data_IF_803935584542
#
_entry.id   IF_803935584542
#
_cell.length_a   1.000
_cell.length_b   1.000
_cell.length_c   1.000
_cell.angle_alpha   90.00
_cell.angle_beta   90.00
_cell.angle_gamma   90.00
#
_symmetry.space_group_name_H-M   'P 1'
#
loop_
_entity.id
_entity.type
_entity.pdbx_description
1 polymer ?
#
# COMPACT_ATOMS: atom_id res chain seq x y z
N UNK A 1 -2.58 -8.73 19.65
CA UNK A 1 -2.34 -8.00 20.98
C UNK A 1 -2.38 -6.41 21.42
N UNK A 2 -3.14 -6.14 22.44
CA UNK A 2 -3.22 -4.76 22.90
C UNK A 2 -3.14 -4.48 23.86
N UNK A 3 -1.95 -2.76 24.04
CA UNK A 3 -1.41 -2.32 24.88
C UNK A 3 -2.38 -1.61 25.70
N UNK A 4 -2.02 -1.21 26.85
CA UNK A 4 -2.83 -0.41 27.27
C UNK A 4 -1.98 0.33 28.49
N UNK A 5 -1.88 2.07 28.27
CA UNK A 5 -0.99 2.41 28.58
C UNK A 5 -1.63 3.93 29.08
N UNK A 6 -1.28 4.53 30.35
CA UNK A 6 -2.09 5.23 31.36
C UNK A 6 -1.02 6.64 31.17
N UNK A 7 -1.73 7.84 30.67
CA UNK A 7 -0.46 8.95 30.79
C UNK A 7 -1.42 9.95 30.94
N UNK A 8 -1.23 11.24 31.53
CA UNK A 8 -1.72 12.38 31.75
C UNK A 8 -1.20 13.43 30.79
N UNK A 9 -1.50 14.49 30.18
CA UNK A 9 -1.61 15.57 29.44
C UNK A 9 -0.74 16.68 29.79
N UNK A 10 0.71 16.60 29.18
CA UNK A 10 1.75 17.91 29.67
C UNK A 10 0.61 19.22 29.58
N UNK A 11 -0.38 19.45 28.92
CA UNK A 11 -0.94 20.79 28.73
C UNK A 11 -2.22 20.80 29.38
N UNK A 12 -2.70 20.01 29.80
CA UNK A 12 -4.21 20.08 30.51
C UNK A 12 -4.54 19.27 31.59
N UNK A 13 -3.43 18.10 32.00
CA UNK A 13 -3.62 17.29 32.82
C UNK A 13 -5.14 16.41 32.51
N UNK A 14 -5.14 16.09 31.92
CA UNK A 14 -6.34 15.07 31.17
C UNK A 14 -5.59 14.03 31.12
N UNK A 15 -5.82 13.23 32.13
CA UNK A 15 -6.00 11.55 32.04
C UNK A 15 -6.21 10.91 30.58
N UNK A 16 -5.51 9.82 30.53
CA UNK A 16 -6.00 9.20 28.66
C UNK A 16 -5.54 7.60 29.25
N UNK A 17 -6.33 6.77 28.90
CA UNK A 17 -5.79 5.23 29.00
C UNK A 17 -5.38 5.19 27.17
N UNK A 18 -4.68 4.73 26.69
CA UNK A 18 -3.72 4.34 25.53
C UNK A 18 -4.04 3.19 24.97
N UNK A 19 -5.44 2.65 24.11
CA UNK A 19 -5.57 1.21 23.87
C UNK A 19 -5.36 0.95 22.64
N UNK A 20 -4.06 0.28 22.44
CA UNK A 20 -3.09 0.26 21.61
C UNK A 20 -2.98 -1.41 20.90
N UNK A 21 -3.77 -1.36 19.11
CA UNK A 21 -3.34 -2.68 18.82
C UNK A 21 -1.96 -2.83 18.31
N UNK A 22 -0.87 -3.47 18.60
CA UNK A 22 0.11 -3.44 18.04
C UNK A 22 -0.08 -3.85 16.60
N UNK A 23 0.90 -3.87 15.92
CA UNK A 23 1.22 -3.99 14.27
C UNK A 23 2.37 -4.92 14.11
N UNK A 24 3.00 -5.06 12.77
CA UNK A 24 4.36 -5.85 12.33
C UNK A 24 5.73 -4.69 12.65
N UNK A 25 5.14 -3.76 12.34
CA UNK A 25 6.25 -2.74 11.97
C UNK A 25 6.82 -2.63 13.31
N UNK A 26 8.37 -2.64 13.21
CA UNK A 26 9.21 -2.16 14.15
C UNK A 26 9.08 -0.83 15.14
N UNK A 27 8.90 0.04 14.42
CA UNK A 27 8.36 1.27 15.83
C UNK A 27 7.30 2.03 14.98
N UNK A 28 5.87 1.85 16.18
CA UNK A 28 4.57 2.08 15.96
C UNK A 28 4.67 3.47 16.71
N UNK A 29 3.62 4.85 15.96
CA UNK A 29 4.01 5.91 16.38
C UNK A 29 2.06 6.32 16.64
N UNK A 30 1.55 6.71 17.68
CA UNK A 30 0.67 6.36 18.08
C UNK A 30 0.37 8.05 18.60
N UNK A 31 -0.81 9.18 17.76
CA UNK A 31 -1.28 10.49 18.45
C UNK A 31 -2.62 11.06 18.13
N UNK A 32 -2.79 11.28 18.87
CA UNK A 32 -4.75 12.18 19.01
C UNK A 32 -4.56 13.30 19.44
N UNK A 33 -5.52 13.98 19.04
CA UNK A 33 -5.87 15.43 19.49
C UNK A 33 -6.39 14.74 20.84
N UNK A 34 -5.98 15.95 22.47
CA UNK A 34 -6.18 15.70 23.65
C UNK A 34 -7.81 15.83 24.13
N UNK A 35 -8.67 15.12 24.36
CA UNK A 35 -10.05 15.15 24.35
C UNK A 35 -10.47 16.59 25.14
N UNK A 36 -9.62 17.30 25.88
CA UNK A 36 -10.15 18.47 26.79
C UNK A 36 -9.03 19.66 25.77
N UNK A 37 -7.87 19.98 25.59
CA UNK A 37 -7.47 21.32 25.11
C UNK A 37 -7.12 20.69 24.08
N UNK A 38 -7.55 19.67 22.80
CA UNK A 38 -7.05 19.96 21.23
C UNK A 38 -5.58 19.44 21.16
N UNK A 39 -4.63 19.54 21.96
CA UNK A 39 -3.41 19.89 21.48
C UNK A 39 -3.24 18.03 21.32
N UNK A 40 -1.85 17.94 20.65
CA UNK A 40 -1.19 16.82 20.04
C UNK A 40 -0.85 15.81 21.52
N UNK A 41 -1.33 14.61 21.80
CA UNK A 41 -0.85 13.50 22.63
C UNK A 41 -1.12 12.34 21.85
N UNK A 42 0.44 11.51 22.11
CA UNK A 42 0.59 10.39 21.82
C UNK A 42 2.11 9.59 22.41
N UNK A 43 2.22 8.47 21.91
CA UNK A 43 3.77 7.59 22.14
C UNK A 43 4.37 6.74 20.88
N UNK A 44 5.48 6.80 20.49
CA UNK A 44 5.89 5.73 19.74
C UNK A 44 6.23 4.67 20.81
N UNK A 45 6.20 3.29 20.38
CA UNK A 45 6.03 2.13 20.67
C UNK A 45 7.36 1.56 19.81
N UNK A 46 8.55 1.21 20.67
CA UNK A 46 9.38 -0.06 20.11
C UNK A 46 8.81 -1.69 20.03
N UNK A 47 8.78 -2.24 18.87
CA UNK A 47 8.42 -3.86 19.23
C UNK A 47 9.83 -4.65 19.24
N UNK A 48 10.02 -5.14 20.33
CA UNK A 48 11.26 -5.80 20.66
C UNK A 48 10.48 -7.48 20.32
N UNK A 49 11.28 -8.07 19.64
CA UNK A 49 10.78 -9.44 19.45
C UNK A 49 11.88 -10.36 20.09
N UNK A 50 11.20 -11.04 21.21
CA UNK A 50 12.09 -11.88 22.00
C UNK A 50 11.70 -13.45 21.34
N UNK A 51 13.01 -14.19 20.56
CA UNK A 51 12.67 -15.72 20.45
C UNK A 51 12.38 -15.96 21.90
N UNK A 52 11.22 -16.87 21.67
CA UNK A 52 10.25 -17.67 23.44
C UNK A 52 10.62 -19.04 22.47
N UNK A 53 10.27 -19.81 23.46
CA UNK A 53 9.06 -21.49 23.23
C UNK A 53 8.57 -21.54 24.56
N UNK A 54 7.10 -21.74 23.81
CA UNK A 54 5.84 -22.76 24.61
C UNK A 54 6.37 -24.46 24.60
N UNK A 55 6.53 -25.04 25.48
CA UNK A 55 6.77 -26.72 25.29
C UNK A 55 7.02 -26.68 23.64
N UNK A 56 8.66 -26.30 23.90
CA UNK A 56 8.86 -26.08 22.12
C UNK A 56 8.89 -25.90 21.10
N UNK A 57 7.70 -25.46 21.28
CA UNK A 57 7.37 -24.78 19.74
C UNK A 57 7.48 -23.26 19.65
N UNK A 58 8.46 -23.18 19.11
CA UNK A 58 9.12 -21.45 18.47
C UNK A 58 7.88 -20.35 18.87
N UNK A 59 7.48 -19.66 19.61
CA UNK A 59 6.48 -18.54 19.55
C UNK A 59 7.35 -17.24 19.59
N UNK A 60 7.10 -16.25 18.92
CA UNK A 60 7.88 -14.97 19.22
C UNK A 60 6.78 -13.78 19.79
N UNK A 61 6.94 -14.05 20.75
CA UNK A 61 7.24 -13.16 22.02
C UNK A 61 7.10 -11.77 21.42
N UNK A 62 6.10 -11.23 20.99
CA UNK A 62 6.29 -9.61 20.73
C UNK A 62 6.18 -8.41 21.93
N UNK A 63 7.13 -7.98 22.41
CA UNK A 63 6.77 -6.90 23.65
C UNK A 63 6.91 -5.66 22.72
N UNK A 64 5.78 -4.77 22.86
CA UNK A 64 6.49 -3.40 22.86
C UNK A 64 6.66 -2.61 23.98
N UNK A 65 7.57 -1.67 23.96
CA UNK A 65 7.82 -0.88 25.04
C UNK A 65 8.06 0.81 24.50
N UNK A 66 7.05 1.32 25.73
CA UNK A 66 7.00 3.15 25.27
C UNK A 66 8.87 3.59 24.65
N UNK A 67 8.80 4.13 23.97
CA UNK A 67 10.17 4.80 23.26
C UNK A 67 10.31 6.30 23.78
N UNK A 68 8.91 6.64 23.45
CA UNK A 68 8.80 8.17 23.79
C UNK A 68 7.47 8.44 23.70
N UNK A 69 7.27 9.55 24.56
CA UNK A 69 6.14 10.33 24.67
C UNK A 69 5.90 11.76 23.90
N UNK A 70 4.69 12.25 23.62
CA UNK A 70 4.96 12.71 22.91
C UNK A 70 3.54 13.90 23.69
N UNK A 71 4.04 14.81 24.12
CA UNK A 71 3.26 15.91 24.88
C UNK A 71 2.29 15.65 26.30
N UNK A 72 2.57 14.57 26.66
CA UNK A 72 2.73 13.29 28.23
C UNK A 72 3.80 12.86 28.56
N UNK A 73 2.96 12.31 29.97
CA UNK A 73 3.88 11.79 30.69
C UNK A 73 3.32 10.14 31.31
N UNK A 74 3.60 8.98 31.39
CA UNK A 74 3.14 8.08 32.43
C UNK A 74 2.63 8.32 33.60
N UNK A 75 1.32 7.71 33.89
CA UNK A 75 0.56 8.29 35.27
C UNK A 75 -0.03 6.51 35.75
N UNK A 76 -0.26 6.44 36.39
CA UNK A 76 -1.12 5.55 37.19
C UNK A 76 -2.51 5.64 36.97
N UNK A 77 -3.20 4.37 36.28
CA UNK A 77 -4.63 4.63 35.55
C UNK A 77 -5.37 5.42 36.99
N UNK A 78 -6.53 6.19 36.69
CA UNK A 78 -7.48 6.63 37.63
C UNK A 78 -8.93 6.44 36.54
N UNK A 79 -9.36 6.09 37.52
CA UNK A 79 -11.26 6.24 36.76
C UNK A 79 -11.60 6.60 35.79
N UNK A 80 -11.30 8.04 35.83
CA UNK A 80 -11.88 8.91 35.13
C UNK A 80 -11.14 8.87 33.62
N UNK A 81 -10.19 8.34 33.55
CA UNK A 81 -9.34 8.31 32.35
C UNK A 81 -10.12 8.11 31.09
N UNK A 82 -10.04 9.04 30.36
CA UNK A 82 -10.62 8.43 28.54
C UNK A 82 -10.42 7.73 27.96
N UNK A 83 -10.72 6.54 27.64
CA UNK A 83 -9.70 5.31 27.02
C UNK A 83 -9.83 5.76 25.42
N UNK A 84 -8.85 5.82 24.65
CA UNK A 84 -8.46 6.29 23.21
C UNK A 84 -7.84 4.78 23.08
N UNK A 85 -8.91 4.21 22.04
CA UNK A 85 -8.55 2.77 21.13
C UNK A 85 -7.97 3.20 19.99
N UNK A 86 -6.66 2.69 19.60
CA UNK A 86 -5.91 2.67 18.27
C UNK A 86 -5.35 1.99 18.21
N UNK A 87 -5.06 1.45 16.35
CA UNK A 87 -4.71 0.37 15.79
C UNK A 87 -3.02 0.73 14.88
N UNK A 88 -1.96 0.10 14.91
CA UNK A 88 -1.17 0.40 13.95
C UNK A 88 -1.52 0.76 12.66
N UNK A 89 -1.99 -0.63 11.95
CA UNK A 89 -2.33 -0.91 11.02
C UNK A 89 -3.61 -0.99 10.37
N UNK A 90 -4.72 -0.77 11.00
CA UNK A 90 -6.07 -0.98 10.95
C UNK A 90 -6.78 0.52 11.39
N UNK A 91 -7.88 0.51 10.61
CA UNK A 91 -8.52 1.75 10.77
C UNK A 91 -10.10 0.81 10.64
N UNK A 92 -10.46 1.75 11.90
CA UNK A 92 -12.27 1.41 12.33
C UNK A 92 -12.62 2.25 13.00
N UNK A 93 -14.33 2.69 12.68
CA UNK A 93 -15.49 3.49 13.07
C UNK A 93 -14.78 4.47 13.74
N UNK A 94 -14.70 5.64 14.18
CA UNK A 94 -14.91 6.55 15.07
C UNK A 94 -15.86 6.59 16.49
N UNK A 95 -16.93 6.21 15.95
CA UNK A 95 -17.81 5.64 17.39
C UNK A 95 -17.02 5.01 18.66
N UNK A 96 -16.42 3.76 17.97
CA UNK A 96 -15.66 3.29 18.81
C UNK A 96 -14.30 3.65 19.74
N UNK A 97 -14.36 4.94 19.39
CA UNK A 97 -12.62 5.20 20.06
C UNK A 97 -12.49 5.48 21.33
N UNK A 98 -13.51 5.45 22.05
CA UNK A 98 -13.96 5.50 23.60
C UNK A 98 -14.47 4.34 23.70
N UNK A 99 -14.69 3.58 23.39
CA UNK A 99 -15.66 2.40 23.88
C UNK A 99 -14.62 1.72 24.81
N UNK A 100 -14.94 1.55 25.99
CA UNK A 100 -14.42 0.88 27.34
C UNK A 100 -13.93 -0.45 26.89
N UNK A 101 -14.86 -1.62 26.73
CA UNK A 101 -14.49 -2.69 26.52
C UNK A 101 -13.88 -2.97 25.26
N UNK A 102 -14.19 -2.49 23.95
CA UNK A 102 -13.40 -2.81 22.19
C UNK A 102 -11.75 -3.28 23.11
N UNK A 103 -11.48 -4.82 22.20
CA UNK A 103 -10.69 -4.93 22.12
C UNK A 103 -10.28 -4.66 20.26
N UNK A 104 -9.54 -3.57 20.44
CA UNK A 104 -9.10 -3.13 18.61
C UNK A 104 -9.09 -4.35 17.88
N UNK A 105 -7.53 -4.60 18.17
CA UNK A 105 -7.37 -6.23 17.31
C UNK A 105 -8.07 -6.93 17.42
N UNK A 106 -9.42 -7.54 17.90
CA UNK A 106 -10.33 -8.43 17.61
C UNK A 106 -11.24 -8.10 16.78
N UNK A 107 -11.84 -6.62 16.82
CA UNK A 107 -12.86 -6.11 15.91
C UNK A 107 -11.96 -6.00 14.41
N UNK A 108 -11.02 -5.61 14.42
CA UNK A 108 -10.58 -5.64 12.96
C UNK A 108 -10.25 -7.05 12.52
N UNK A 109 -9.92 -7.67 13.30
CA UNK A 109 -9.95 -8.81 13.20
C UNK A 109 -11.25 -9.59 12.17
N UNK A 110 -11.90 -9.87 13.15
CA UNK A 110 -13.14 -9.91 12.76
C UNK A 110 -13.44 -9.58 11.59
N UNK A 111 -13.63 -8.27 11.50
CA UNK A 111 -14.09 -7.50 10.23
C UNK A 111 -13.54 -7.74 8.83
N UNK A 112 -11.82 -8.18 8.96
CA UNK A 112 -11.29 -8.49 7.46
C UNK A 112 -11.29 -9.77 7.43
N UNK A 113 -11.45 -10.83 8.34
CA UNK A 113 -11.73 -12.13 7.89
C UNK A 113 -13.19 -12.58 7.26
N UNK A 114 -14.71 -11.94 8.22
CA UNK A 114 -15.67 -11.74 7.42
C UNK A 114 -15.59 -11.41 6.20
N UNK A 115 -15.25 -10.27 5.45
CA UNK A 115 -15.07 -10.27 4.26
C UNK A 115 -13.81 -10.62 3.38
N UNK A 116 -13.20 -11.06 3.79
CA UNK A 116 -12.15 -12.01 2.96
C UNK A 116 -12.43 -13.12 2.28
N UNK A 117 -13.40 -13.99 3.48
CA UNK A 117 -14.27 -14.87 3.66
C UNK A 117 -15.37 -14.61 2.16
N UNK A 118 -15.94 -13.43 2.26
CA UNK A 118 -17.15 -13.23 1.09
C UNK A 118 -16.68 -12.62 -0.02
N UNK A 119 -15.53 -12.41 -0.30
CA UNK A 119 -15.19 -12.25 -1.50
C UNK A 119 -13.88 -13.74 -1.85
N UNK A 120 -14.37 -14.79 -0.99
CA UNK A 120 -13.46 -15.81 -1.61
C UNK A 120 -12.21 -15.85 -1.53
N UNK A 121 -11.16 -14.71 -0.59
CA UNK A 121 -10.11 -14.25 -0.50
C UNK A 121 -9.15 -15.76 0.40
N UNK A 122 -9.92 -16.18 1.44
CA UNK A 122 -9.78 -17.27 2.45
C UNK A 122 -11.21 -17.75 3.23
N UNK A 123 -10.57 -19.13 3.25
CA UNK A 123 -11.94 -19.47 4.09
C UNK A 123 -11.42 -20.31 5.44
N UNK A 124 -12.26 -19.70 6.63
CA UNK A 124 -12.01 -20.28 8.02
C UNK A 124 -11.54 -21.55 8.14
N UNK A 125 -12.06 -22.52 7.04
CA UNK A 125 -11.52 -24.19 7.30
C UNK A 125 -10.48 -23.93 7.21
N UNK A 126 -9.78 -23.41 6.92
CA UNK A 126 -8.08 -23.38 6.54
C UNK A 126 -7.33 -23.11 7.63
N UNK A 127 -7.64 -22.07 8.45
CA UNK A 127 -6.81 -21.97 9.90
C UNK A 127 -7.57 -22.40 10.80
N UNK A 128 -8.15 -23.83 10.60
CA UNK A 128 -8.46 -25.14 11.81
C UNK A 128 -7.89 -25.88 11.58
N UNK A 129 -7.55 -26.52 10.12
CA UNK A 129 -6.83 -27.70 9.73
C UNK A 129 -5.95 -28.35 10.95
N UNK A 130 -5.81 -29.37 11.22
CA UNK A 130 -5.43 -29.73 12.06
C UNK A 130 -4.01 -30.30 11.30
N UNK A 131 -2.47 -29.60 12.23
CA UNK A 131 -1.58 -29.94 11.26
C UNK A 131 -1.01 -30.90 11.72
N UNK A 132 -0.28 -32.01 11.79
CA UNK A 132 0.42 -33.31 12.35
C UNK A 132 1.01 -33.10 13.52
N UNK A 133 1.29 -31.46 13.62
CA UNK A 133 1.43 -31.44 15.37
C UNK A 133 0.82 -30.21 15.90
N UNK A 134 -0.52 -30.28 15.88
CA UNK A 134 -1.78 -29.40 16.92
C UNK A 134 -2.12 -28.67 15.65
N UNK A 135 -3.29 -27.80 16.59
CA UNK A 135 -3.80 -26.63 15.79
C UNK A 135 -2.89 -25.46 15.70
N UNK A 136 -2.51 -25.08 14.59
CA UNK A 136 -1.83 -23.77 13.61
C UNK A 136 -2.54 -22.69 14.19
N UNK A 137 -1.79 -21.77 14.80
CA UNK A 137 -3.01 -20.67 15.15
C UNK A 137 -2.06 -19.95 13.87
N UNK A 138 -2.49 -19.37 12.66
CA UNK A 138 -1.72 -18.14 11.83
C UNK A 138 -2.58 -16.96 12.32
N UNK A 139 -1.87 -15.60 12.31
CA UNK A 139 -2.26 -14.73 12.45
C UNK A 139 -3.37 -13.96 11.34
N UNK A 140 -4.53 -13.14 11.51
CA UNK A 140 -5.07 -12.35 10.42
C UNK A 140 -4.10 -12.00 9.76
N UNK A 141 -3.32 -11.44 10.25
CA UNK A 141 -1.99 -10.79 9.12
C UNK A 141 -1.79 -11.27 7.98
N UNK A 142 -1.28 -12.31 8.95
CA UNK A 142 -0.77 -13.50 8.10
C UNK A 142 -1.65 -14.19 7.05
N UNK A 143 -2.75 -14.52 7.38
CA UNK A 143 -3.49 -14.79 6.75
C UNK A 143 -4.20 -14.42 5.52
N UNK A 144 -4.38 -13.19 5.36
CA UNK A 144 -4.33 -12.41 4.89
C UNK A 144 -3.11 -11.13 3.65
N UNK A 145 -2.48 -12.09 3.75
CA UNK A 145 -0.62 -11.85 3.67
C UNK A 145 -0.41 -10.87 3.65
N UNK A 146 -0.75 -10.10 4.99
CA UNK A 146 0.45 -9.23 5.30
C UNK A 146 1.89 -9.30 5.13
N UNK A 147 2.60 -8.49 5.12
CA UNK A 147 4.36 -8.66 5.15
C UNK A 147 4.92 -7.23 6.16
N UNK A 148 5.72 -7.53 7.25
CA UNK A 148 5.87 -6.87 7.92
C UNK A 148 7.80 -6.81 7.83
N UNK A 149 8.43 -6.90 6.59
CA UNK A 149 9.45 -6.48 6.12
C UNK A 149 9.49 -6.06 4.64
N UNK A 150 8.05 -5.47 4.05
CA UNK A 150 7.89 -4.66 2.54
C UNK A 150 8.82 -3.62 3.20
N UNK A 151 9.03 -2.53 3.93
CA UNK A 151 9.75 -1.75 3.79
C UNK A 151 10.83 -2.06 3.76
N UNK A 152 11.23 -2.73 4.57
CA UNK A 152 13.03 -3.06 4.17
C UNK A 152 13.84 -3.72 3.29
N UNK A 153 12.59 -4.77 3.01
CA UNK A 153 12.95 -5.18 1.58
C UNK A 153 12.77 -4.25 0.58
N UNK A 154 11.95 -3.63 0.29
CA UNK A 154 12.28 -2.15 -0.68
C UNK A 154 13.50 -1.61 -0.79
N UNK A 155 14.21 -1.05 0.75
CA UNK A 155 15.55 -0.68 0.87
C UNK A 155 16.51 -1.46 0.32
N UNK A 156 16.54 -2.46 0.39
CA UNK A 156 17.39 -3.26 -0.11
C UNK A 156 17.36 -3.57 -1.68
N UNK A 157 16.28 -3.29 -1.83
CA UNK A 157 16.15 -3.52 -3.79
C UNK A 157 16.28 -2.34 -4.42
N UNK A 158 15.74 -1.14 -3.16
CA UNK A 158 16.16 0.09 -4.25
C UNK A 158 18.22 0.59 -4.32
N UNK A 159 18.13 -0.31 -3.05
CA UNK A 159 19.99 -0.07 -2.99
C UNK A 159 21.25 -1.10 -3.58
N UNK A 160 20.36 -1.93 -4.47
CA UNK A 160 20.54 -2.79 -4.78
C UNK A 160 20.90 -2.60 -6.68
N UNK A 161 19.72 -1.71 -7.11
CA UNK A 161 19.49 -1.17 -8.25
C UNK A 161 20.51 -0.25 -8.56
N UNK A 162 20.64 1.17 -7.78
CA UNK A 162 21.88 1.75 -7.92
C UNK A 162 22.67 1.51 -7.27
N UNK A 163 23.57 0.29 -7.39
CA UNK A 163 24.48 -0.33 -6.51
C UNK A 163 24.93 -0.93 -8.63
N UNK A 164 23.78 -1.53 -9.20
CA UNK A 164 23.85 -2.19 -10.41
C UNK A 164 23.57 -1.12 -11.33
N UNK A 165 23.55 0.85 -11.30
CA UNK A 165 23.06 0.83 -12.32
C UNK A 165 24.74 2.23 -12.38
N UNK A 166 25.38 2.24 -11.02
CA UNK A 166 26.62 2.34 -10.66
C UNK A 166 27.54 0.90 -11.48
N UNK A 167 26.89 0.00 -12.28
CA UNK A 167 27.93 -1.36 -12.22
C UNK A 167 28.56 -2.14 -11.08
N UNK A 168 28.41 -1.76 -9.97
CA UNK A 168 28.76 -2.55 -8.74
C UNK A 168 28.05 -3.56 -8.80
N UNK A 169 28.17 -4.40 -9.58
CA UNK A 169 27.17 -5.47 -9.26
C UNK A 169 27.97 -6.71 -8.19
N UNK A 170 28.98 -6.68 -8.19
CA UNK A 170 29.25 -7.88 -6.80
C UNK A 170 28.78 -7.19 -5.34
N UNK A 171 28.86 -5.76 -5.29
CA UNK A 171 28.05 -5.07 -4.34
C UNK A 171 26.84 -5.32 -3.80
N UNK A 172 26.12 -4.92 -5.44
CA UNK A 172 24.40 -5.08 -5.28
C UNK A 172 24.17 -6.86 -5.13
N UNK A 173 24.89 -8.04 -5.52
CA UNK A 173 24.60 -9.34 -5.28
C UNK A 173 24.57 -9.57 -3.86
N UNK A 174 25.30 -8.67 -2.73
CA UNK A 174 25.53 -9.12 -1.60
C UNK A 174 24.86 -8.29 -1.06
N UNK A 175 24.29 -7.24 -1.12
CA UNK A 175 22.96 -6.25 -0.49
C UNK A 175 21.40 -7.27 -0.84
N UNK A 176 21.19 -8.23 -1.90
CA UNK A 176 20.25 -8.51 -2.40
C UNK A 176 20.22 -9.44 -1.21
N UNK A 177 21.49 -10.38 -0.91
CA UNK A 177 21.40 -10.96 0.24
C UNK A 177 20.86 -11.32 1.08
N UNK A 178 20.49 -9.85 1.75
CA UNK A 178 19.84 -9.49 2.84
C UNK A 178 18.14 -9.15 2.96
N UNK A 179 17.79 -9.93 1.87
CA UNK A 179 16.26 -9.62 1.24
C UNK A 179 15.40 -10.68 2.11
N UNK A 180 14.47 -10.83 2.97
CA UNK A 180 13.64 -11.12 3.97
C UNK A 180 13.24 -12.89 3.34
N UNK A 181 12.84 -12.86 1.98
CA UNK A 181 12.14 -13.96 1.66
C UNK A 181 13.27 -14.45 0.52
N UNK A 182 14.77 -14.32 0.77
CA UNK A 182 15.24 -14.98 -0.28
C UNK A 182 15.50 -16.51 -0.77
N UNK A 183 15.41 -17.15 0.67
CA UNK A 183 15.20 -18.18 0.90
C UNK A 183 14.38 -19.44 -0.06
N UNK A 184 13.00 -18.02 -0.12
CA UNK A 184 12.04 -18.92 -1.17
C UNK A 184 12.42 -19.30 -2.39
N UNK A 185 13.34 -17.98 -3.09
CA UNK A 185 13.59 -17.86 -4.47
C UNK A 185 14.89 -19.35 -4.77
N UNK A 186 14.52 -19.94 -5.88
CA UNK A 186 15.29 -20.15 -6.57
C UNK A 186 16.92 -19.99 -7.08
N UNK A 187 17.74 -20.86 -6.28
CA UNK A 187 18.88 -20.52 -6.30
C UNK A 187 20.16 -19.68 -7.61
N UNK A 188 19.39 -20.31 -9.11
CA UNK A 188 19.68 -19.34 -9.95
C UNK A 188 19.06 -18.28 -10.26
N UNK A 189 17.51 -17.75 -9.41
CA UNK A 189 16.77 -16.96 -10.11
C UNK A 189 16.95 -15.75 -8.91
N UNK A 190 18.11 -15.49 -8.17
CA UNK A 190 18.10 -14.89 -7.05
C UNK A 190 18.92 -13.56 -7.62
N UNK A 191 18.35 -12.65 -8.60
CA UNK A 191 18.63 -11.19 -9.23
C UNK A 191 17.98 -10.65 -9.08
N UNK A 192 18.06 -9.12 -9.38
CA UNK A 192 17.58 -8.30 -9.05
C UNK A 192 15.64 -7.90 -9.59
N UNK A 193 15.68 -8.40 -10.94
CA UNK A 193 13.98 -8.59 -11.35
C UNK A 193 13.44 -9.61 -10.75
N UNK A 194 13.80 -10.81 -10.65
CA UNK A 194 13.15 -11.51 -10.06
C UNK A 194 12.76 -11.14 -8.14
N UNK A 195 13.56 -10.75 -7.43
CA UNK A 195 13.83 -10.28 -6.28
C UNK A 195 12.24 -8.80 -6.14
N UNK A 196 12.48 -8.24 -6.92
CA UNK A 196 11.54 -6.84 -7.68
C UNK A 196 10.18 -7.92 -8.18
N UNK A 197 9.80 -8.73 -8.60
CA UNK A 197 8.49 -9.65 -8.64
C UNK A 197 8.45 -10.66 -7.68
N UNK A 198 9.01 -11.22 -6.58
CA UNK A 198 8.35 -11.76 -5.42
C UNK A 198 8.22 -10.49 -4.74
N UNK A 199 8.73 -9.58 -4.56
CA UNK A 199 8.19 -8.27 -4.36
C UNK A 199 7.03 -7.90 -4.07
N UNK A 200 6.79 -7.85 -5.35
CA UNK A 200 5.30 -7.26 -6.29
C UNK A 200 4.39 -7.96 -6.14
N UNK A 201 4.95 -9.36 -5.73
CA UNK A 201 3.74 -10.39 -5.79
C UNK A 201 3.24 -10.16 -3.97
N UNK A 202 4.19 -10.11 -3.03
CA UNK A 202 4.25 -10.43 -2.36
C UNK A 202 3.33 -8.62 -1.34
N UNK A 203 3.42 -7.88 -2.09
CA UNK A 203 2.57 -6.63 -1.92
C UNK A 203 1.32 -6.34 -2.60
N UNK A 204 0.95 -6.97 -3.78
CA UNK A 204 -0.25 -7.14 -4.12
C UNK A 204 -1.14 -8.38 -3.65
N UNK A 205 -0.44 -9.43 -2.85
CA UNK A 205 -1.52 -10.77 -2.53
C UNK A 205 -2.28 -10.13 -1.18
N UNK A 206 -2.79 -10.41 -0.69
CA UNK A 206 -4.22 -11.54 -1.86
C UNK A 206 -4.50 -11.30 -3.04
N UNK A 207 -4.62 -10.30 -3.50
CA UNK A 207 -4.88 -9.30 -4.72
C UNK A 207 -4.34 -9.63 -5.74
N UNK A 208 -4.01 -11.35 -6.09
CA UNK A 208 -3.49 -12.07 -7.04
C UNK A 208 -4.01 -11.41 -8.90
N UNK A 209 -5.75 -11.44 -8.28
CA UNK A 209 -6.11 -11.28 -9.01
C UNK A 209 -6.40 -9.89 -10.48
N UNK A 210 -6.20 -8.93 -9.19
CA UNK A 210 -4.89 -7.78 -9.98
C UNK A 210 -4.38 -7.84 -10.90
N UNK A 211 -3.29 -8.87 -10.88
CA UNK A 211 -2.34 -9.10 -11.83
C UNK A 211 -2.64 -10.27 -13.06
N UNK A 212 -3.57 -11.02 -12.40
CA UNK A 212 -4.21 -12.75 -13.48
C UNK A 212 -5.06 -11.70 -14.58
N UNK A 213 -5.88 -10.71 -14.02
CA UNK A 213 -7.22 -10.02 -14.96
C UNK A 213 -5.91 -9.62 -16.20
N UNK A 214 -5.07 -8.68 -15.94
CA UNK A 214 -4.03 -8.08 -16.83
C UNK A 214 -3.62 -9.24 -17.62
N UNK A 215 -2.52 -10.10 -16.71
CA UNK A 215 -1.87 -11.18 -17.49
C UNK A 215 -2.29 -11.69 -18.50
N UNK A 216 -4.02 -12.41 -18.42
CA UNK A 216 -4.77 -12.76 -19.36
C UNK A 216 -4.98 -11.92 -20.62
N UNK A 217 -5.04 -10.71 -20.36
CA UNK A 217 -5.17 -9.82 -21.82
C UNK A 217 -3.59 -9.76 -21.95
N UNK A 218 -2.39 -10.13 -22.11
CA UNK A 218 -1.62 -10.38 -22.69
C UNK A 218 -1.19 -11.74 -22.84
N UNK A 219 -1.68 -12.71 -22.54
CA UNK A 219 -1.71 -14.29 -23.39
C UNK A 219 -2.94 -13.89 -24.38
N UNK A 220 -4.29 -13.12 -24.29
CA UNK A 220 -4.83 -13.22 -25.47
C UNK A 220 -4.32 -12.35 -26.44
N UNK A 221 -3.06 -11.64 -26.22
CA UNK A 221 -2.83 -10.77 -27.40
C UNK A 221 -1.55 -11.72 -28.18
N UNK A 222 -0.60 -12.27 -27.24
CA UNK A 222 0.11 -13.34 -27.51
C UNK A 222 -0.89 -14.37 -28.32
N UNK A 223 -1.68 -14.93 -28.06
CA UNK A 223 -2.26 -16.16 -29.06
C UNK A 223 -2.87 -15.31 -30.06
N UNK A 224 -3.48 -14.22 -30.17
CA UNK A 224 -4.10 -13.15 -31.42
C UNK A 224 -2.46 -13.04 -32.10
N UNK A 225 -1.46 -12.65 -32.56
CA UNK A 225 -0.81 -11.87 -32.48
C UNK A 225 1.04 -11.97 -31.56
N UNK A 226 1.51 -13.01 -32.24
CA UNK A 226 2.66 -13.38 -31.60
C UNK A 226 3.89 -12.78 -31.81
N UNK A 227 3.69 -12.47 -33.46
CA UNK A 227 4.66 -11.43 -33.66
C UNK A 227 4.74 -10.14 -33.17
N UNK A 228 3.55 -9.77 -33.21
CA UNK A 228 3.45 -8.05 -32.72
C UNK A 228 3.70 -7.84 -31.18
N UNK A 229 3.31 -9.00 -30.44
CA UNK A 229 3.82 -8.80 -29.35
C UNK A 229 5.54 -8.50 -28.78
N UNK A 230 6.17 -9.85 -29.81
CA UNK A 230 7.27 -9.76 -29.50
C UNK A 230 8.08 -7.74 -29.93
N UNK A 231 7.36 -7.98 -31.47
CA UNK A 231 8.17 -5.93 -31.57
C UNK A 231 7.39 -5.44 -30.53
N UNK A 232 6.31 -5.69 -29.69
CA UNK A 232 6.12 -4.45 -28.45
C UNK A 232 7.03 -4.92 -27.54
N UNK A 233 7.76 -5.98 -27.28
CA UNK A 233 8.61 -6.48 -26.40
C UNK A 233 10.36 -6.32 -26.95
N UNK A 234 10.73 -5.72 -27.82
CA UNK A 234 11.80 -5.26 -28.12
C UNK A 234 11.61 -3.84 -28.42
N UNK A 235 10.42 -2.96 -28.31
CA UNK A 235 10.22 -1.47 -28.00
C UNK A 235 10.28 -1.29 -26.61
N UNK A 236 9.93 -2.34 -26.21
CA UNK A 236 9.65 -1.84 -24.66
C UNK A 236 11.22 -1.82 -24.23
N UNK A 237 11.99 -3.03 -24.48
CA UNK A 237 13.52 -3.08 -23.66
C UNK A 237 14.05 -2.20 -24.26
N UNK A 238 14.14 -1.44 -25.89
CA UNK A 238 15.46 -0.38 -26.37
C UNK A 238 14.60 0.76 -26.05
N UNK A 239 13.52 1.22 -25.81
CA UNK A 239 12.93 2.81 -25.81
C UNK A 239 12.37 3.15 -24.48
N UNK A 240 11.53 2.19 -23.88
CA UNK A 240 10.66 2.29 -22.55
C UNK A 240 11.72 2.15 -20.73
N UNK A 241 11.60 0.56 -20.97
CA UNK A 241 12.81 -0.30 -19.91
C UNK A 241 13.21 0.86 -18.69
N UNK A 242 14.10 1.35 -19.40
CA UNK A 242 15.12 2.45 -18.59
C UNK A 242 14.73 3.27 -17.67
N UNK A 243 13.44 3.62 -18.19
CA UNK A 243 12.85 5.38 -18.17
C UNK A 243 11.60 5.01 -17.34
N UNK A 244 11.02 4.11 -17.48
CA UNK A 244 9.99 3.22 -16.70
C UNK A 244 10.61 2.56 -15.45
N UNK A 245 11.06 1.32 -15.26
CA UNK A 245 12.21 1.33 -14.13
C UNK A 245 12.94 2.11 -12.97
N UNK A 246 13.56 3.54 -13.92
CA UNK A 246 13.79 4.53 -12.96
C UNK A 246 13.09 5.68 -12.24
N UNK A 247 11.26 5.25 -12.77
CA UNK A 247 10.29 5.60 -12.34
C UNK A 247 9.53 5.38 -11.55
N UNK A 248 9.69 3.66 -11.47
CA UNK A 248 8.93 2.79 -10.71
C UNK A 248 9.66 2.83 -9.02
N UNK A 249 11.03 3.34 -9.68
CA UNK A 249 12.31 3.32 -8.08
C UNK A 249 11.60 4.29 -7.34
N UNK A 250 11.32 5.28 -8.27
CA UNK A 250 11.42 6.70 -7.46
C UNK A 250 9.72 6.72 -6.99
N UNK A 251 9.04 6.14 -7.28
CA UNK A 251 7.92 6.42 -6.59
C UNK A 251 7.61 5.09 -5.81
N UNK A 252 8.19 3.86 -6.04
CA UNK A 252 7.94 3.12 -4.59
C UNK A 252 8.49 3.80 -3.58
N UNK A 253 9.78 4.65 -3.96
CA UNK A 253 10.88 5.11 -2.84
C UNK A 253 10.09 6.24 -1.73
N UNK A 254 9.40 7.10 -2.41
CA UNK A 254 8.50 8.39 -2.28
C UNK A 254 7.44 7.12 -1.52
N UNK A 255 6.44 6.36 -2.03
CA UNK A 255 5.73 4.93 -1.07
C UNK A 255 6.31 4.98 0.13
N UNK A 256 7.45 3.76 0.29
CA UNK A 256 7.76 3.36 1.06
C UNK A 256 9.00 4.22 2.20
N UNK A 257 9.31 5.43 1.94
CA UNK A 257 9.90 6.23 2.96
C UNK A 257 8.86 6.55 3.61
N UNK A 258 7.31 6.71 3.09
CA UNK A 258 6.06 7.09 3.83
C UNK A 258 5.02 5.80 4.43
N UNK A 259 5.97 4.85 4.22
CA UNK A 259 5.28 3.35 4.14
C UNK A 259 4.41 3.70 5.33
N UNK A 260 4.89 4.17 7.23
CA UNK A 260 4.02 4.13 8.39
C UNK A 260 2.67 4.67 7.98
N UNK A 261 2.77 5.72 7.39
CA UNK A 261 1.37 6.03 6.81
C UNK A 261 0.02 5.65 5.77
N UNK A 262 0.71 4.68 5.10
CA UNK A 262 0.18 3.80 3.78
C UNK A 262 -0.42 2.45 4.44
N UNK A 263 0.81 1.95 5.26
CA UNK A 263 0.35 0.65 5.63
C UNK A 263 -0.73 0.55 6.51
N UNK A 264 -1.18 1.45 7.23
CA UNK A 264 -2.67 1.15 8.02
C UNK A 264 -3.50 1.16 7.55
N UNK A 265 -3.72 0.65 6.18
CA UNK A 265 -5.16 0.58 5.28
C UNK A 265 -4.61 -0.55 4.17
N UNK A 266 -2.99 -0.72 4.00
CA UNK A 266 -2.67 -1.67 2.79
C UNK A 266 -3.79 -2.95 2.82
N UNK A 267 -3.84 -3.35 3.96
CA UNK A 267 -4.50 -4.89 4.17
C UNK A 267 -5.91 -4.77 3.69
N UNK A 268 -6.39 -3.77 4.19
CA UNK A 268 -7.62 -3.15 3.79
C UNK A 268 -7.59 -3.22 2.18
N UNK A 269 -7.04 -2.41 1.31
CA UNK A 269 -6.68 -2.01 0.11
C UNK A 269 -6.46 -3.66 -0.54
N UNK A 270 -5.77 -4.71 -0.20
CA UNK A 270 -5.28 -5.50 -0.44
C UNK A 270 -6.16 -6.70 -0.52
N UNK A 271 -7.53 -6.68 0.14
CA UNK A 271 -8.69 -7.07 0.32
C UNK A 271 -10.17 -6.60 -0.34
N UNK A 272 -9.74 -5.39 -1.14
CA UNK A 272 -10.67 -4.86 -1.28
C UNK A 272 -11.83 -4.25 -0.57
N UNK A 273 -11.19 -3.97 0.82
CA UNK A 273 -12.49 -3.74 1.57
C UNK A 273 -12.46 -1.67 1.65
N UNK A 274 -13.18 -0.98 1.50
CA UNK A 274 -13.32 0.23 1.36
C UNK A 274 -13.52 0.55 3.03
N UNK A 275 -13.03 1.48 3.80
CA UNK A 275 -13.19 1.68 4.72
C UNK A 275 -14.48 2.74 5.54
N UNK A 276 -14.73 3.65 4.04
CA UNK A 276 -16.11 4.49 3.97
C UNK A 276 -17.48 3.99 3.69
N UNK A 277 -17.56 2.71 3.85
CA UNK A 277 -19.00 2.02 3.60
C UNK A 277 -20.03 2.92 4.80
N UNK A 278 -20.02 4.20 4.85
CA UNK A 278 -20.92 5.03 5.66
C UNK A 278 -20.16 5.40 7.42
N UNK A 279 -19.13 4.95 7.21
CA UNK A 279 -18.69 5.78 8.90
C UNK A 279 -17.20 6.19 9.28
N UNK A 280 -17.35 7.72 10.10
CA UNK A 280 -15.92 8.76 9.99
C UNK A 280 -15.25 7.38 10.73
N UNK A 281 -13.77 7.62 10.11
CA UNK A 281 -12.79 6.30 10.23
C UNK A 281 -11.27 6.83 11.32
N UNK A 282 -11.13 6.93 11.96
CA UNK A 282 -10.08 7.21 12.46
C UNK A 282 -8.59 6.82 11.97
N UNK A 283 -7.69 7.46 11.59
CA UNK A 283 -6.36 7.22 11.28
C UNK A 283 -5.62 8.18 11.91
N UNK A 284 -4.80 7.46 12.91
CA UNK A 284 -3.82 8.55 14.03
C UNK A 284 -2.09 8.07 14.43
N UNK A 285 -1.43 9.04 14.22
CA UNK A 285 -1.50 10.02 13.55
C UNK A 285 -1.78 10.59 12.33
N UNK A 286 -2.21 12.19 11.45
CA UNK A 286 -2.32 12.76 10.45
C UNK A 286 -0.96 13.34 10.34
N UNK A 287 -0.10 13.11 9.28
CA UNK A 287 1.04 13.62 8.66
C UNK A 287 0.65 13.82 6.92
N UNK A 288 -0.39 14.34 6.96
CA UNK A 288 -0.63 14.56 5.45
C UNK A 288 0.15 15.19 4.89
N UNK A 289 0.91 16.35 5.05
CA UNK A 289 2.40 17.26 4.47
C UNK A 289 3.36 16.54 3.94
N UNK A 290 3.69 15.47 4.76
CA UNK A 290 4.54 14.53 4.01
C UNK A 290 4.07 14.00 2.97
N UNK A 291 3.03 13.64 2.23
CA UNK A 291 1.99 12.56 1.80
C UNK A 291 1.28 13.50 0.65
N UNK A 292 1.15 14.64 0.53
CA UNK A 292 0.27 15.35 -0.10
C UNK A 292 0.58 15.09 -1.22
N UNK A 293 1.59 15.28 -1.78
CA UNK A 293 1.80 14.96 -3.53
C UNK A 293 1.75 14.04 -4.13
N UNK A 294 1.87 12.70 -2.97
CA UNK A 294 2.11 11.48 -3.21
C UNK A 294 0.92 10.89 -4.54
N UNK A 295 -0.15 11.10 -4.56
CA UNK A 295 -1.29 10.49 -5.58
C UNK A 295 -1.51 11.32 -6.88
N UNK A 296 -0.78 12.48 -6.53
CA UNK A 296 -0.71 13.11 -8.23
C UNK A 296 0.49 12.51 -8.81
N UNK A 297 1.68 12.29 -8.34
CA UNK A 297 2.84 11.99 -8.21
C UNK A 297 2.67 10.86 -9.20
N UNK A 298 2.00 9.54 -8.32
CA UNK A 298 2.07 8.04 -8.55
C UNK A 298 0.66 8.19 -9.78
N UNK A 299 -0.27 9.13 -10.23
CA UNK A 299 -0.84 9.28 -11.36
C UNK A 299 -0.10 9.56 -12.27
N UNK A 300 0.91 10.90 -12.12
CA UNK A 300 1.67 11.10 -13.39
C UNK A 300 2.85 10.04 -13.92
N UNK A 301 3.09 8.99 -13.02
CA UNK A 301 3.94 7.49 -13.40
C UNK A 301 2.44 6.88 -14.27
N UNK A 302 1.81 6.31 -13.32
CA UNK A 302 0.84 5.49 -14.29
C UNK A 302 0.88 6.00 -15.06
N UNK A 303 -0.06 6.82 -15.70
CA UNK A 303 -0.37 7.28 -16.79
C UNK A 303 0.50 7.41 -18.30
N UNK A 304 1.92 7.65 -17.33
CA UNK A 304 3.15 7.53 -18.39
C UNK A 304 3.45 6.32 -18.83
N UNK A 305 2.98 5.10 -17.63
CA UNK A 305 3.19 4.04 -18.64
C UNK A 305 2.55 3.08 -18.89
N UNK A 306 1.13 3.37 -18.76
CA UNK A 306 -0.26 2.65 -19.33
C UNK A 306 0.54 2.39 -20.72
N UNK A 307 1.12 3.22 -21.50
CA UNK A 307 1.48 2.81 -22.90
C UNK A 307 1.29 1.27 -23.15
N UNK A 308 2.01 0.75 -22.17
CA UNK A 308 2.26 -0.81 -22.19
C UNK A 308 0.60 -1.66 -22.15
N UNK A 309 -0.16 -1.13 -21.85
CA UNK A 309 -1.26 -1.64 -21.64
C UNK A 309 -1.88 -1.31 -23.20
N UNK A 310 -1.91 -0.16 -23.66
CA UNK A 310 -2.52 0.85 -24.73
C UNK A 310 -1.93 -0.36 -25.82
N UNK A 311 -0.47 -0.45 -25.69
CA UNK A 311 0.04 -1.23 -26.67
C UNK A 311 -0.46 -2.55 -26.82
N UNK A 312 -0.46 -3.24 -26.12
CA UNK A 312 -1.40 -4.26 -26.26
C UNK A 312 -2.90 -4.46 -26.06
N UNK A 313 -3.29 -3.78 -26.32
CA UNK A 313 -5.35 -3.25 -26.23
C UNK A 313 -4.85 -3.52 -28.20
N UNK A 314 -4.30 -2.50 -28.80
CA UNK A 314 -3.99 -2.06 -29.86
C UNK A 314 -3.86 -3.74 -30.54
N UNK A 315 -3.00 -4.27 -30.24
CA UNK A 315 -2.78 -6.19 -30.77
C UNK A 315 -4.13 -6.50 -30.65
N UNK A 316 -4.79 -6.64 -29.27
CA UNK A 316 -6.22 -7.45 -29.28
C UNK A 316 -7.19 -6.66 -29.89
N UNK A 317 -6.74 -5.77 -30.76
CA UNK A 317 -7.98 -4.97 -32.41
C UNK A 317 -7.77 -5.37 -33.41
N UNK A 318 -6.81 -6.16 -33.18
CA UNK A 318 -6.34 -6.97 -34.89
C UNK A 318 -5.32 -5.57 -35.38
N UNK A 319 -4.76 -4.40 -34.48
CA UNK A 319 -3.57 -3.93 -35.06
C UNK A 319 -2.57 -3.63 -35.00
N UNK A 320 -2.04 -3.08 -35.18
CA UNK A 320 -0.17 -2.89 -34.68
C UNK A 320 0.08 -2.35 -33.41
N UNK A 321 0.89 -2.64 -32.47
CA UNK A 321 1.11 -2.52 -31.33
C UNK A 321 1.34 -0.91 -31.22
N UNK A 322 1.57 -0.16 -32.21
CA UNK A 322 1.54 1.04 -32.56
C UNK A 322 0.99 2.25 -33.22
N UNK A 323 -0.36 1.18 -33.62
CA UNK A 323 -1.18 1.95 -34.39
C UNK A 323 -2.32 2.12 -33.52
N UNK A 324 -3.19 3.42 -33.91
CA UNK A 324 -4.42 3.97 -33.47
C UNK A 324 -5.08 4.12 -34.47
N UNK A 325 -6.61 4.34 -33.93
CA UNK A 325 -7.74 3.96 -35.20
C UNK A 325 -7.44 5.52 -35.78
N UNK A 326 -7.75 6.69 -35.12
CA UNK A 326 -7.66 7.98 -35.54
C UNK A 326 -6.49 9.16 -35.12
N UNK A 327 -5.24 8.68 -34.09
CA UNK A 327 -4.06 9.07 -33.97
C UNK A 327 -2.94 8.31 -34.78
N UNK A 328 -1.63 9.30 -34.27
CA UNK A 328 -0.37 8.64 -34.72
C UNK A 328 0.08 8.15 -33.39
N UNK A 329 1.24 7.16 -33.16
CA UNK A 329 1.73 6.59 -31.95
C UNK A 329 2.20 7.73 -31.65
N UNK A 330 2.54 8.78 -32.19
CA UNK A 330 4.13 9.93 -31.25
C UNK A 330 3.19 10.96 -31.23
N UNK A 331 1.81 11.04 -31.56
CA UNK A 331 0.55 12.08 -30.91
C UNK A 331 0.02 11.56 -29.77
N UNK A 332 -0.05 10.25 -29.92
CA UNK A 332 -0.54 9.15 -28.20
C UNK A 332 0.67 10.21 -27.49
N UNK A 333 2.01 9.40 -27.31
CA UNK A 333 2.86 9.76 -26.40
C UNK A 333 3.17 11.86 -26.31
N UNK A 334 2.43 12.17 -27.06
CA UNK A 334 3.34 13.49 -26.75
C UNK A 334 2.19 14.39 -26.80
N UNK A 335 0.86 14.60 -27.21
CA UNK A 335 -0.16 15.34 -27.16
C UNK A 335 -1.35 14.82 -26.42
N UNK A 336 -1.58 13.65 -26.14
CA UNK A 336 -2.84 13.09 -25.43
C UNK A 336 -2.19 13.86 -23.63
N UNK A 337 -3.40 14.54 -23.13
CA UNK A 337 -3.32 14.73 -21.98
C UNK A 337 -3.29 13.41 -20.94
N UNK A 338 -2.74 13.76 -20.01
CA UNK A 338 -2.58 12.53 -18.81
C UNK A 338 -4.09 11.77 -18.06
N UNK A 339 -5.55 13.07 -18.37
CA UNK A 339 -6.28 11.96 -18.03
C UNK A 339 -7.01 11.46 -19.67
N UNK A 340 -6.71 11.91 -20.26
CA UNK A 340 -7.10 11.47 -21.82
C UNK A 340 -6.22 10.01 -22.09
N UNK A 341 -4.80 9.61 -21.47
CA UNK A 341 -4.29 8.31 -21.71
C UNK A 341 -4.94 7.29 -21.20
N UNK A 342 -6.16 6.78 -20.25
CA UNK A 342 -6.28 5.40 -21.11
C UNK A 342 -7.66 5.39 -21.40
N UNK A 343 -7.91 6.24 -22.24
CA UNK A 343 -9.19 6.36 -23.40
C UNK A 343 -9.24 5.53 -23.94
N UNK A 344 -8.17 4.93 -24.84
CA UNK A 344 -7.96 3.50 -25.47
C UNK A 344 -8.30 2.56 -24.97
N UNK A 345 -8.20 2.19 -23.91
CA UNK A 345 -8.66 0.96 -23.17
C UNK A 345 -10.17 0.82 -22.33
N UNK A 346 -11.21 1.80 -23.29
CA UNK A 346 -12.60 2.15 -22.29
C UNK A 346 -13.25 0.37 -23.07
N UNK A 347 -13.27 0.49 -24.07
CA UNK A 347 -13.91 -1.19 -24.69
C UNK A 347 -13.17 -2.08 -24.00
N UNK A 348 -12.51 -2.47 -23.31
CA UNK A 348 -11.61 -3.57 -23.09
C UNK A 348 -11.79 -3.62 -21.13
N UNK A 349 -12.88 -4.84 -21.12
CA UNK A 349 -13.25 -4.82 -19.48
C UNK A 349 -12.93 -4.63 -18.67
N UNK A 350 -11.32 -5.18 -18.70
CA UNK A 350 -10.26 -6.04 -17.71
C UNK A 350 -9.19 -4.76 -17.51
N UNK A 351 -8.85 -3.97 -19.02
CA UNK A 351 -7.80 -2.62 -19.10
C UNK A 351 -8.78 -1.61 -18.52
N UNK A 352 -10.11 -1.58 -19.40
CA UNK A 352 -10.81 -0.41 -18.01
C UNK A 352 -10.72 -0.13 -16.83
N UNK A 353 -11.23 -1.52 -16.58
CA UNK A 353 -11.21 -1.75 -14.20
C UNK A 353 -10.13 -1.21 -14.24
N UNK A 354 -8.99 -1.77 -14.89
CA UNK A 354 -7.65 -1.20 -13.92
C UNK A 354 -7.52 0.03 -13.79
N UNK A 355 -7.70 0.98 -14.68
CA UNK A 355 -7.82 2.48 -15.04
C UNK A 355 -8.67 3.16 -14.67
N UNK A 356 -9.85 3.06 -13.93
CA UNK A 356 -11.32 3.78 -12.96
C UNK A 356 -10.75 4.04 -12.09
N UNK A 357 -9.78 3.58 -11.90
CA UNK A 357 -9.41 4.23 -10.13
C UNK A 357 -8.54 5.91 -10.60
N UNK A 358 -8.46 6.20 -11.51
CA UNK A 358 -7.44 7.83 -11.59
C UNK A 358 -8.74 8.49 -11.77
N UNK A 359 -8.45 9.67 -10.44
CA UNK A 359 -9.02 10.85 -10.62
C UNK A 359 -8.10 12.13 -10.80
N UNK A 360 -8.52 12.90 -11.65
CA UNK A 360 -7.80 14.00 -12.13
C UNK A 360 -7.87 15.54 -11.15
N UNK A 361 -8.91 15.08 -10.27
CA UNK A 361 -9.29 16.32 -9.47
C UNK A 361 -8.45 16.00 -7.90
N UNK A 362 -8.41 15.23 -7.61
CA UNK A 362 -7.21 14.67 -6.29
C UNK A 362 -5.60 14.97 -7.58
N UNK A 363 -5.18 14.36 -8.60
CA UNK A 363 -3.72 14.94 -9.43
C UNK A 363 -3.71 16.36 -9.08
N UNK A 364 -4.95 16.82 -10.07
CA UNK A 364 -4.48 18.68 -9.23
C UNK A 364 -4.41 19.42 -8.66
N UNK A 365 -5.16 18.43 -7.57
CA UNK A 365 -5.09 19.32 -6.07
C UNK A 365 -3.86 18.88 -5.22
N UNK A 366 -3.57 18.05 -5.99
CA UNK A 366 -1.83 17.25 -5.49
C UNK A 366 -0.45 18.35 -5.87
N UNK A 367 -1.02 18.87 -7.07
CA UNK A 367 0.22 19.72 -7.79
C UNK A 367 0.04 20.91 -7.26
N UNK A 368 -1.42 21.29 -7.35
CA UNK A 368 -1.24 23.01 -7.09
C UNK A 368 -1.10 23.68 -5.44
N UNK A 369 -1.05 22.63 -4.91
CA UNK A 369 -0.84 23.24 -3.30
C UNK A 369 -2.04 23.57 -2.69
N UNK A 370 -3.52 23.22 -3.00
CA UNK A 370 -4.36 23.54 -2.42
C UNK A 370 -5.06 22.46 -1.68
N UNK A 371 -4.62 21.70 -1.73
CA UNK A 371 -4.95 20.46 -0.28
C UNK A 371 -3.90 20.55 0.84
N UNK A 372 -5.24 20.22 1.95
CA UNK A 372 -4.90 20.73 3.10
C UNK A 372 -5.79 19.80 4.42
N UNK A 373 -5.00 19.31 5.36
CA UNK A 373 -5.56 19.35 6.24
C UNK A 373 -7.15 19.80 6.89
N UNK A 374 -8.47 19.55 6.94
CA UNK A 374 -9.48 20.80 7.42
C UNK A 374 -9.25 20.81 9.11
N UNK A 375 -8.70 22.25 9.42
CA UNK A 375 -8.44 22.36 10.82
C UNK A 375 -9.38 22.14 11.88
N UNK A 376 -11.03 22.10 11.11
CA UNK A 376 -12.20 21.95 11.86
C UNK A 376 -12.39 20.23 12.07
N UNK A 377 -12.14 19.59 11.00
CA UNK A 377 -11.88 18.05 11.28
C UNK A 377 -11.00 17.37 10.50
N UNK A 378 -10.02 17.43 11.61
CA UNK A 378 -8.90 16.94 11.48
C UNK A 378 -8.52 15.64 10.42
N UNK A 379 -9.89 14.47 10.45
CA UNK A 379 -9.67 13.57 9.69
C UNK A 379 -10.42 13.65 7.95
N UNK A 380 -10.17 15.02 7.66
CA UNK A 380 -10.91 15.23 6.85
C UNK A 380 -9.71 16.38 5.83
N UNK A 381 -9.49 16.03 4.57
CA UNK A 381 -9.33 17.45 3.70
C UNK A 381 -9.66 17.67 2.52
N UNK A 382 -9.44 18.64 2.38
CA UNK A 382 -9.88 20.18 1.52
C UNK A 382 -9.19 20.39 0.35
N UNK A 383 -9.72 20.35 -0.54
CA UNK A 383 -9.04 20.64 -2.15
C UNK A 383 -9.88 21.61 -3.24
N UNK A 384 -9.52 22.08 -4.05
CA UNK A 384 -10.36 22.48 -5.00
C UNK A 384 -9.44 22.06 -6.29
N UNK A 385 -10.53 21.57 -7.24
CA UNK A 385 -9.93 21.25 -8.51
C UNK A 385 -9.52 22.40 -9.37
N UNK A 386 -8.69 22.15 -10.48
CA UNK A 386 -8.17 23.54 -11.21
C UNK A 386 -9.12 24.04 -11.65
N UNK A 387 -9.52 25.74 -12.21
CA UNK A 387 -10.22 26.33 -13.19
C UNK A 387 -11.03 26.82 -12.95
N UNK A 388 -12.15 26.33 -11.65
CA UNK A 388 -13.37 26.79 -11.37
C UNK A 388 -13.80 27.10 -9.55
N UNK A 389 -13.08 26.39 -8.96
CA UNK A 389 -13.14 25.39 -8.22
C UNK A 389 -14.03 25.28 -7.12
N UNK A 390 -15.23 24.66 -6.81
CA UNK A 390 -15.68 24.52 -5.56
C UNK A 390 -14.80 23.88 -4.78
N UNK A 391 -15.12 24.05 -3.47
CA UNK A 391 -14.23 23.24 -2.18
C UNK A 391 -14.38 22.35 -2.16
N UNK A 392 -14.07 20.89 -2.53
CA UNK A 392 -14.56 20.08 -2.54
C UNK A 392 -13.98 19.65 -0.99
N UNK A 393 -14.17 17.92 -0.52
CA UNK A 393 -13.53 17.32 0.71
C UNK A 393 -13.30 15.75 0.61
N UNK A 394 -12.45 15.52 0.97
CA UNK A 394 -12.04 13.52 1.05
C UNK A 394 -11.40 13.32 2.19
N UNK A 395 -11.91 12.42 3.01
CA UNK A 395 -11.00 12.10 4.34
C UNK A 395 -9.84 11.33 4.26
N UNK A 396 -8.88 11.58 5.29
CA UNK A 396 -7.57 10.98 5.11
C UNK A 396 -7.38 9.67 4.90
N UNK A 397 -8.68 8.79 5.32
CA UNK A 397 -8.71 7.63 5.29
C UNK A 397 -8.79 7.15 3.81
N UNK A 398 -10.04 7.96 2.76
CA UNK A 398 -10.03 7.85 1.34
C UNK A 398 -8.32 7.70 0.68
N UNK A 399 -7.60 9.36 0.47
CA UNK A 399 -6.94 9.70 0.07
C UNK A 399 -5.49 8.57 0.53
N UNK A 400 -5.41 8.09 1.09
CA UNK A 400 -4.69 6.83 1.44
C UNK A 400 -5.40 5.60 1.14
N UNK A 401 -6.38 5.75 0.62
CA UNK A 401 -6.75 4.04 0.17
C UNK A 401 -6.72 4.62 -1.36
N UNK A 402 -7.04 5.69 -2.41
CA UNK A 402 -6.50 5.90 -3.14
C UNK A 402 -4.92 5.81 -3.59
N UNK A 403 -4.05 6.44 -3.24
CA UNK A 403 -3.10 6.18 -2.34
C UNK A 403 -2.48 4.42 -2.77
N UNK A 404 -2.65 3.63 -1.83
CA UNK A 404 -2.59 2.43 -2.48
C UNK A 404 -3.23 1.70 -3.21
N UNK A 405 -4.78 2.10 -3.63
CA UNK A 405 -4.79 1.35 -5.16
C UNK A 405 -3.92 1.15 -6.48
N UNK A 406 -3.59 3.11 -6.40
CA UNK A 406 -2.74 3.59 -7.71
C UNK A 406 -1.29 2.92 -7.67
N UNK A 407 -0.49 2.44 -6.43
CA UNK A 407 0.21 1.94 -6.37
C UNK A 407 0.22 0.36 -6.57
N UNK A 408 -0.61 -0.52 -6.33
CA UNK A 408 -1.00 -1.75 -6.41
C UNK A 408 -1.18 -1.64 -7.79
N UNK A 409 -1.62 -0.73 -8.62
CA UNK A 409 -1.83 -0.75 -10.39
C UNK A 409 -0.54 -0.29 -10.53
N UNK A 410 0.33 0.31 -10.43
CA UNK A 410 1.92 0.95 -10.73
C UNK A 410 2.83 -1.17 -10.25
N UNK A 411 2.68 -1.46 -8.78
CA UNK A 411 3.15 -2.96 -8.87
C UNK A 411 2.57 -4.18 -9.92
N UNK A 412 1.34 -3.80 -10.42
CA UNK A 412 1.03 -4.74 -11.38
C UNK A 412 1.56 -4.30 -13.05
N UNK A 413 1.63 -3.57 -12.79
CA UNK A 413 2.22 -2.69 -14.44
C UNK A 413 3.89 -2.97 -14.47
N UNK A 414 4.33 -3.03 -13.42
CA UNK A 414 5.80 -3.47 -13.32
C UNK A 414 6.04 -5.28 -13.26
N UNK A 415 5.03 -5.47 -12.67
CA UNK A 415 5.18 -6.77 -12.68
C UNK A 415 4.61 -7.45 -14.46
N UNK A 416 3.96 -6.80 -15.45
CA UNK A 416 3.83 -7.00 -16.43
C UNK A 416 4.74 -6.46 -17.23
N UNK A 417 5.26 -6.00 -17.32
CA UNK A 417 6.30 -4.90 -17.61
C UNK A 417 7.66 -5.92 -17.62
N UNK A 418 7.85 -6.47 -16.39
CA UNK A 418 8.96 -7.84 -16.33
C UNK A 418 8.81 -8.83 -16.92
N UNK A 419 7.82 -9.11 -17.04
CA UNK A 419 7.33 -10.46 -18.21
C UNK A 419 7.69 -10.26 -19.17
N UNK A 420 6.94 -8.99 -19.74
CA UNK A 420 7.33 -8.41 -21.37
C UNK A 420 8.61 -8.79 -21.53
N UNK A 421 9.98 -8.46 -20.32
CA UNK A 421 11.57 -8.61 -20.60
C UNK A 421 11.41 -10.00 -21.22
N UNK A 422 10.94 -10.94 -20.68
CA UNK A 422 11.18 -12.48 -20.63
C UNK A 422 10.65 -12.76 -21.97
N UNK A 423 10.00 -12.25 -22.19
CA UNK A 423 9.36 -12.92 -23.57
C UNK A 423 10.50 -12.59 -24.58
#
# INVERSE_FOLDING_TARGET
MTQRISVECDTCSQGIVFRVGIGGEKIQLFSVACPKCKQKVGLELLLNSKPSSFEGIPMKHFMATVKEYINCHYKDEEADFIPINLHAELVYPKIHINEKFLIPSTMVAQTLMEHAEKKGIFNYDDLTNPTPFGPSFISVFDALSGDANLSSDWFIIKKAYQLNEAGLNDLSQKELEKYSNLASLPKNGRYLENIISDFLFRYIAPNTKLYIDIEDEFEKARNLNNHELKELSDYYKNDLKKFHLKNYIEIFDDYFNNYKDFNRILLNNKIELHPESGTESIICPIDFDKIKMYYGNAYEFFTSHIITLVCVNNILQNRKYDQFEHMTFNKYLKDVSKESKSKPLHNNVNLKKFTDILESTIRNASHHKWFYVDETNIGMLKYRSGGTGAEQTISYVDYLYKCNEITMRLAVLLLIEIYLIEY
#
